data_IF_397462298794
#
_entry.id   IF_397462298794
#
_cell.length_a   1.000
_cell.length_b   1.000
_cell.length_c   1.000
_cell.angle_alpha   90.00
_cell.angle_beta   90.00
_cell.angle_gamma   90.00
#
_symmetry.space_group_name_H-M   'P 1'
#
loop_
_entity.id
_entity.type
_entity.pdbx_description
1 polymer ?
#
# COMPACT_ATOMS: atom_id res chain seq x y z
N UNK A 1 7.41 -29.60 -38.12
CA UNK A 1 7.50 -29.40 -36.45
C UNK A 1 7.72 -28.36 -36.18
N UNK A 2 6.81 -27.00 -36.97
CA UNK A 2 7.44 -25.59 -37.02
C UNK A 2 5.99 -25.35 -36.08
N UNK A 3 4.53 -25.73 -36.56
CA UNK A 3 3.24 -24.59 -36.01
C UNK A 3 3.29 -25.48 -34.31
N UNK A 4 3.65 -26.13 -33.89
CA UNK A 4 3.45 -26.57 -32.27
C UNK A 4 4.51 -25.55 -31.04
N UNK A 5 5.30 -25.32 -31.48
CA UNK A 5 6.08 -24.51 -31.03
C UNK A 5 5.48 -22.94 -31.05
N UNK A 6 5.21 -22.75 -32.00
CA UNK A 6 4.44 -21.28 -32.72
C UNK A 6 3.37 -21.16 -31.99
N UNK A 7 2.56 -22.20 -31.81
CA UNK A 7 1.09 -22.09 -31.00
C UNK A 7 1.21 -22.54 -29.57
N UNK A 8 2.06 -22.79 -29.02
CA UNK A 8 3.07 -23.16 -27.60
C UNK A 8 3.37 -21.78 -26.92
N UNK A 9 4.05 -20.76 -28.00
CA UNK A 9 4.85 -19.49 -27.50
C UNK A 9 3.47 -18.46 -28.03
N UNK A 10 2.44 -18.39 -28.47
CA UNK A 10 1.52 -17.70 -28.84
C UNK A 10 0.60 -18.15 -27.61
N UNK A 11 0.35 -19.19 -27.20
CA UNK A 11 -0.30 -19.46 -26.35
C UNK A 11 0.14 -19.12 -24.65
N UNK A 12 1.25 -18.84 -24.63
CA UNK A 12 2.23 -18.53 -23.32
C UNK A 12 2.22 -17.11 -23.20
N UNK A 13 2.43 -16.29 -24.32
CA UNK A 13 2.08 -15.35 -24.79
C UNK A 13 0.75 -14.20 -24.61
N UNK A 14 -0.18 -15.41 -25.18
CA UNK A 14 -1.79 -15.11 -24.71
C UNK A 14 -2.08 -15.09 -23.31
N UNK A 15 -1.86 -16.19 -22.63
CA UNK A 15 -1.59 -16.07 -21.21
C UNK A 15 -0.94 -14.86 -20.28
N UNK A 16 -0.08 -14.18 -21.11
CA UNK A 16 0.44 -13.33 -20.35
C UNK A 16 -0.56 -12.08 -20.55
N UNK A 17 -1.25 -12.64 -21.81
CA UNK A 17 -1.31 -10.65 -22.39
C UNK A 17 -3.66 -11.10 -22.02
N UNK A 18 -3.89 -11.89 -20.63
CA UNK A 18 -5.01 -11.82 -20.10
C UNK A 18 -5.62 -12.15 -18.69
N UNK A 19 -5.09 -10.74 -17.70
CA UNK A 19 -4.78 -10.66 -16.77
C UNK A 19 -5.14 -8.94 -16.33
N UNK A 20 -5.83 -8.44 -17.03
CA UNK A 20 -6.28 -7.03 -16.55
C UNK A 20 -6.29 -6.31 -15.68
N UNK A 21 -6.46 -6.78 -14.60
CA UNK A 21 -6.99 -6.85 -13.17
C UNK A 21 -6.90 -7.86 -12.38
N UNK A 22 -6.94 -7.79 -11.25
CA UNK A 22 -6.80 -8.18 -9.75
C UNK A 22 -7.24 -7.85 -8.84
N UNK A 23 -8.65 -8.95 -8.04
CA UNK A 23 -8.60 -8.07 -6.99
C UNK A 23 -8.19 -9.03 -6.23
N UNK A 24 -8.08 -8.09 -4.81
CA UNK A 24 -6.95 -8.80 -3.51
C UNK A 24 -8.08 -7.96 -2.27
N UNK A 25 -8.63 -8.81 -1.48
CA UNK A 25 -9.47 -9.13 -0.32
C UNK A 25 -8.54 -8.94 0.74
N UNK A 26 -7.99 -7.45 1.59
CA UNK A 26 -7.24 -7.16 2.11
C UNK A 26 -8.07 -6.76 3.56
N UNK A 27 -8.02 -7.91 4.24
CA UNK A 27 -9.11 -7.36 6.06
C UNK A 27 -10.50 -6.92 4.73
N UNK A 28 -10.88 -5.77 5.74
CA UNK A 28 -11.64 -5.18 5.21
C UNK A 28 -12.01 -4.10 4.20
N UNK A 29 -10.74 -4.18 3.30
CA UNK A 29 -10.86 -3.61 2.30
C UNK A 29 -10.05 -4.52 0.98
N UNK A 30 -11.27 -3.88 -0.32
CA UNK A 30 -10.58 -4.64 -1.42
C UNK A 30 -10.04 -3.55 -2.17
N UNK A 31 -8.86 -4.06 -3.11
CA UNK A 31 -8.01 -3.42 -3.57
C UNK A 31 -7.79 -4.15 -5.20
N UNK A 32 -7.54 -3.24 -5.90
CA UNK A 32 -7.80 -3.36 -7.68
C UNK A 32 -6.45 -3.35 -7.81
N UNK A 33 -5.65 -3.91 -8.13
CA UNK A 33 -4.04 -3.94 -8.55
C UNK A 33 -4.49 -4.22 -10.27
N UNK A 34 -3.89 -2.83 -10.91
CA UNK A 34 -3.54 -3.18 -12.39
C UNK A 34 -2.63 -3.95 -12.81
N UNK A 35 -2.23 -4.88 -13.26
CA UNK A 35 -1.21 -5.87 -13.27
C UNK A 35 -0.22 -5.43 -14.74
N UNK A 36 -0.78 -4.50 -15.34
CA UNK A 36 -0.13 -3.62 -16.22
C UNK A 36 1.01 -2.78 -15.23
N UNK A 37 0.65 -2.67 -14.01
CA UNK A 37 1.67 -1.73 -13.21
C UNK A 37 2.47 -2.59 -12.92
N UNK A 38 2.30 -3.78 -12.72
CA UNK A 38 3.39 -4.49 -11.92
C UNK A 38 4.31 -5.13 -12.47
N UNK A 39 5.82 -5.13 -12.71
CA UNK A 39 6.35 -5.78 -13.22
C UNK A 39 6.45 -7.16 -13.18
N UNK A 40 6.50 -7.69 -12.21
CA UNK A 40 6.60 -8.92 -11.71
C UNK A 40 4.80 -9.56 -10.80
N UNK A 41 4.74 -10.16 -11.14
CA UNK A 41 3.07 -10.22 -10.72
C UNK A 41 2.87 -11.57 -9.51
N UNK A 42 3.79 -11.46 -8.70
CA UNK A 42 4.06 -12.19 -7.98
C UNK A 42 3.49 -11.35 -6.24
N UNK A 43 2.63 -12.62 -5.57
CA UNK A 43 1.09 -11.78 -4.61
C UNK A 43 1.70 -12.61 -3.50
N UNK A 44 1.99 -11.72 -2.09
CA UNK A 44 1.98 -13.09 -1.16
C UNK A 44 1.49 -12.39 -0.10
N UNK A 45 0.53 -12.69 0.79
CA UNK A 45 -0.60 -12.44 1.69
C UNK A 45 0.07 -12.44 3.04
N UNK A 46 0.20 -11.86 3.83
CA UNK A 46 0.80 -12.04 5.28
C UNK A 46 -0.11 -11.65 6.13
N UNK A 47 -0.02 -12.85 7.10
CA UNK A 47 -1.01 -13.19 7.96
C UNK A 47 -0.79 -11.93 9.01
N UNK A 48 -2.47 -11.63 9.29
CA UNK A 48 -2.70 -10.08 10.29
C UNK A 48 -1.88 -9.95 11.64
N UNK A 49 -1.64 -8.63 11.57
CA UNK A 49 -0.59 -8.71 13.14
C UNK A 49 -0.77 -7.49 13.72
N UNK A 50 -0.77 -7.36 14.64
CA UNK A 50 -1.23 -6.35 15.57
C UNK A 50 0.30 -5.34 15.52
N UNK A 51 -0.45 -3.85 15.50
CA UNK A 51 0.67 -2.88 15.73
C UNK A 51 0.53 -1.52 16.49
N UNK A 52 1.39 -0.91 17.29
CA UNK A 52 0.74 0.24 18.26
C UNK A 52 1.84 1.47 17.79
N UNK A 53 0.87 2.34 17.55
CA UNK A 53 1.25 3.50 16.71
C UNK A 53 0.95 4.36 18.30
N UNK A 54 1.94 5.86 17.90
CA UNK A 54 1.98 6.99 18.93
C UNK A 54 1.08 7.80 18.22
N UNK A 55 0.18 8.97 19.05
CA UNK A 55 -0.20 10.39 18.59
C UNK A 55 0.58 11.27 18.65
N UNK A 56 1.33 11.62 17.83
CA UNK A 56 2.20 12.90 17.37
C UNK A 56 1.52 13.93 18.23
N UNK A 57 0.44 14.17 18.42
CA UNK A 57 0.17 15.78 19.66
C UNK A 57 -0.59 14.66 20.90
N UNK A 58 -0.30 13.24 21.33
CA UNK A 58 -0.89 12.58 22.44
C UNK A 58 0.24 11.26 22.79
N UNK A 59 0.86 12.23 23.21
CA UNK A 59 2.43 11.05 23.42
C UNK A 59 1.84 9.83 24.37
N UNK A 60 1.14 10.07 25.02
CA UNK A 60 0.66 8.88 26.11
C UNK A 60 -0.29 8.32 25.86
N UNK A 61 -0.74 8.03 24.60
CA UNK A 61 -1.96 7.73 24.40
C UNK A 61 -1.62 7.06 23.21
N UNK A 62 -1.49 5.19 23.04
CA UNK A 62 -0.87 4.37 22.05
C UNK A 62 -2.62 4.01 21.38
N UNK A 63 -2.01 4.14 20.10
CA UNK A 63 -3.63 3.36 19.13
C UNK A 63 -3.02 2.15 19.00
N UNK A 64 -3.79 1.17 19.40
CA UNK A 64 -3.79 -0.57 18.87
C UNK A 64 -4.08 -0.72 17.69
N UNK A 65 -3.48 -1.48 16.83
CA UNK A 65 -4.53 -1.59 15.43
C UNK A 65 -4.15 -2.98 14.85
N UNK A 66 -5.46 -3.20 14.29
CA UNK A 66 -4.55 -4.88 13.14
C UNK A 66 -3.85 -4.57 11.48
N UNK A 67 -2.95 -4.85 11.64
CA UNK A 67 -2.39 -4.53 10.30
C UNK A 67 -2.39 -5.82 9.50
N UNK A 68 -3.21 -5.39 8.19
CA UNK A 68 -3.41 -6.33 7.30
C UNK A 68 -1.88 -6.27 5.79
N UNK A 69 -1.31 -7.37 5.58
CA UNK A 69 -0.14 -6.70 4.29
C UNK A 69 0.16 -7.81 3.34
N UNK A 70 0.21 -7.12 2.00
CA UNK A 70 0.21 -8.00 1.24
C UNK A 70 1.32 -6.60 0.42
N UNK A 71 2.37 -7.92 -0.10
CA UNK A 71 3.64 -7.93 -0.34
C UNK A 71 3.20 -7.89 -2.13
N UNK A 72 3.65 -7.19 -3.16
CA UNK A 72 4.00 -7.43 -4.56
C UNK A 72 5.28 -7.46 -5.43
N UNK A 73 5.44 -8.49 -6.21
CA UNK A 73 6.33 -8.67 -6.64
C UNK A 73 7.70 -9.58 -5.69
N UNK A 74 8.83 -10.64 -6.39
CA UNK A 74 9.51 -11.49 -5.47
C UNK A 74 10.74 -10.57 -5.26
N UNK A 75 11.17 -9.09 -5.15
CA UNK A 75 11.46 -8.61 -4.04
C UNK A 75 10.91 -7.61 -3.50
N UNK A 76 9.73 -7.84 -2.69
CA UNK A 76 9.01 -6.82 -2.33
C UNK A 76 9.01 -5.25 -3.12
N UNK A 77 9.01 -5.85 -4.02
CA UNK A 77 8.60 -3.98 -4.67
C UNK A 77 7.89 -3.25 -4.45
N UNK A 78 6.50 -3.53 -4.18
CA UNK A 78 5.71 -2.64 -3.68
C UNK A 78 5.06 -3.91 -1.83
N UNK A 79 4.64 -2.62 -0.77
CA UNK A 79 4.03 -3.45 0.09
C UNK A 79 2.65 -2.29 0.37
N UNK A 80 1.63 -3.34 0.11
CA UNK A 80 0.54 -2.38 0.84
C UNK A 80 -0.17 -2.98 2.30
N UNK A 81 -0.49 -1.91 3.26
CA UNK A 81 -0.87 -2.14 4.50
C UNK A 81 -1.95 -1.51 4.82
N UNK A 82 -3.08 -2.02 5.36
CA UNK A 82 -3.94 -1.72 6.27
C UNK A 82 -4.61 -1.53 7.31
N UNK A 83 -3.97 -0.41 7.94
CA UNK A 83 -3.80 0.17 9.57
C UNK A 83 -5.53 0.04 9.91
N UNK A 84 -6.28 -0.81 10.54
CA UNK A 84 -7.31 -0.60 11.40
C UNK A 84 -7.40 -0.56 12.62
N UNK A 85 -7.64 0.71 12.74
CA UNK A 85 -7.50 1.15 14.31
C UNK A 85 -8.68 0.54 15.22
N UNK A 86 -8.35 0.66 16.57
CA UNK A 86 -9.45 0.00 17.58
C UNK A 86 -9.83 1.15 17.99
N UNK A 87 -9.57 2.26 17.89
CA UNK A 87 -9.90 4.00 18.34
C UNK A 87 -9.72 4.60 17.14
N UNK A 88 -11.02 5.73 16.55
CA UNK A 88 -10.66 6.82 15.36
C UNK A 88 -9.50 7.36 15.88
N UNK A 89 -8.39 7.48 14.93
CA UNK A 89 -7.78 8.55 15.15
C UNK A 89 -7.01 9.54 14.13
N UNK A 90 -6.43 10.43 14.53
CA UNK A 90 -6.33 12.27 13.55
C UNK A 90 -5.66 11.53 12.29
N UNK A 91 -6.23 12.35 11.24
CA UNK A 91 -6.52 11.73 10.11
C UNK A 91 -5.57 13.40 9.00
N UNK A 92 -5.25 14.07 10.06
CA UNK A 92 -4.35 15.24 9.87
C UNK A 92 -2.79 14.80 8.83
N UNK A 93 -2.00 15.67 8.09
CA UNK A 93 -1.10 15.48 7.52
C UNK A 93 -0.29 14.78 8.61
N UNK A 94 0.07 15.43 9.92
CA UNK A 94 0.80 15.09 10.97
C UNK A 94 0.87 14.06 11.36
N UNK A 95 -0.23 13.47 11.61
CA UNK A 95 -0.47 12.13 11.76
C UNK A 95 -0.67 11.29 11.12
N UNK A 96 -0.71 11.32 9.53
CA UNK A 96 -0.69 10.95 8.43
C UNK A 96 1.20 10.26 8.27
N UNK A 97 1.40 11.33 8.47
CA UNK A 97 3.05 11.42 8.37
C UNK A 97 4.02 10.36 9.85
N UNK A 98 3.24 10.51 10.84
CA UNK A 98 3.03 9.66 12.31
C UNK A 98 2.96 8.66 11.80
N UNK A 99 2.05 8.12 11.45
CA UNK A 99 1.62 6.91 11.12
C UNK A 99 2.80 5.87 10.29
N UNK A 100 3.36 6.66 9.14
CA UNK A 100 4.24 6.55 8.01
C UNK A 100 5.96 5.99 8.52
N UNK A 101 6.18 6.67 9.59
CA UNK A 101 7.06 6.86 10.49
C UNK A 101 7.49 5.79 11.50
N UNK A 102 5.96 5.03 11.98
CA UNK A 102 5.77 4.17 13.17
C UNK A 102 5.49 2.77 12.23
N UNK A 103 5.33 3.11 11.01
CA UNK A 103 5.40 1.89 10.30
C UNK A 103 6.06 0.99 10.29
N UNK A 104 7.62 0.89 10.23
CA UNK A 104 8.58 0.30 9.47
C UNK A 104 8.76 -0.01 8.17
N UNK A 105 7.97 0.78 7.62
CA UNK A 105 8.38 0.72 5.61
C UNK A 105 9.72 1.77 5.54
N UNK A 106 9.76 2.40 6.34
CA UNK A 106 10.39 3.19 6.51
C UNK A 106 11.74 2.81 6.70
N UNK A 107 12.81 2.81 5.71
CA UNK A 107 14.29 1.79 6.12
C UNK A 107 15.30 3.34 7.52
N UNK A 108 15.51 2.30 8.42
CA UNK A 108 16.36 3.53 9.88
C UNK A 108 17.27 4.38 8.90
N UNK A 109 18.47 5.35 9.19
CA UNK A 109 19.04 6.40 8.95
C UNK A 109 18.95 7.11 7.70
N UNK A 110 17.72 6.51 6.82
CA UNK A 110 17.43 7.47 5.51
C UNK A 110 16.70 8.69 5.68
N UNK A 111 17.41 9.64 4.71
CA UNK A 111 17.12 10.85 4.47
C UNK A 111 15.83 10.90 4.23
N UNK A 112 14.49 11.65 4.91
CA UNK A 112 12.99 11.95 4.55
C UNK A 112 12.77 13.17 3.92
N UNK A 113 11.88 13.50 3.15
CA UNK A 113 11.27 14.56 2.33
C UNK A 113 9.78 13.99 2.19
N UNK A 114 8.83 14.67 2.93
CA UNK A 114 7.36 14.77 3.10
C UNK A 114 6.74 15.54 2.27
N UNK A 115 5.49 15.28 2.00
CA UNK A 115 4.60 16.40 1.30
C UNK A 115 3.49 15.87 1.31
N UNK A 116 2.52 16.53 0.62
CA UNK A 116 1.07 16.00 0.27
C UNK A 116 0.94 15.71 -0.71
N UNK A 117 -0.63 14.84 -0.14
CA UNK A 117 -0.54 13.54 -1.49
C UNK A 117 -2.14 13.81 -1.58
N UNK A 118 -2.51 14.24 -2.94
CA UNK A 118 -3.68 14.53 -3.28
C UNK A 118 -4.57 13.40 -4.69
N UNK A 119 -5.23 12.15 -4.26
CA UNK A 119 -5.36 11.33 -4.79
C UNK A 119 -7.42 11.49 -4.90
N UNK A 120 -7.40 11.61 -6.30
CA UNK A 120 -8.36 11.83 -6.93
C UNK A 120 -9.97 11.71 -5.84
N UNK A 121 -10.01 11.55 -4.66
CA UNK A 121 -11.03 11.57 -3.54
C UNK A 121 -10.18 11.33 -2.14
N UNK A 122 -9.06 11.35 -1.45
CA UNK A 122 -8.72 11.58 -0.08
C UNK A 122 -7.40 12.08 -0.12
N UNK A 123 -7.09 13.05 0.65
CA UNK A 123 -5.95 13.70 1.36
C UNK A 123 -5.04 12.62 1.63
N UNK A 124 -3.77 12.69 1.78
CA UNK A 124 -2.97 11.92 2.41
C UNK A 124 -1.52 12.45 2.59
N UNK A 125 -0.29 11.53 3.17
CA UNK A 125 0.56 12.21 3.83
C UNK A 125 1.44 11.21 2.71
N UNK A 126 2.76 11.68 1.67
CA UNK A 126 3.72 11.13 0.89
C UNK A 126 5.08 11.45 1.51
N UNK A 127 5.50 10.69 1.98
CA UNK A 127 6.71 10.39 2.42
C UNK A 127 8.13 9.57 1.31
N UNK A 128 9.25 10.54 0.91
CA UNK A 128 10.30 9.36 0.44
C UNK A 128 11.66 9.79 1.26
N UNK A 129 12.09 8.29 1.24
CA UNK A 129 13.49 8.38 1.45
C UNK A 129 14.13 8.09 0.92
N UNK A 130 15.53 8.23 1.61
CA UNK A 130 16.68 8.13 0.26
C UNK A 130 17.88 8.15 1.15
N UNK A 131 18.12 7.04 0.39
CA UNK A 131 20.14 6.86 0.59
C UNK A 131 20.86 6.89 -0.67
N UNK A 132 22.45 7.57 -0.10
CA UNK A 132 23.34 7.51 -1.58
C UNK A 132 23.51 6.09 -2.40
N UNK A 133 23.03 4.79 -1.32
CA UNK A 133 23.89 3.71 -1.83
C UNK A 133 22.91 2.66 -1.96
N UNK A 134 21.51 3.45 -1.85
CA UNK A 134 20.38 2.17 -1.84
C UNK A 134 19.02 2.97 -2.86
N UNK A 135 18.25 2.16 -3.40
CA UNK A 135 17.12 2.43 -4.01
C UNK A 135 16.13 3.48 -3.17
N UNK A 136 15.48 4.75 -3.93
CA UNK A 136 14.85 5.62 -3.20
C UNK A 136 13.43 4.63 -2.64
N UNK A 137 12.88 5.07 -1.33
CA UNK A 137 11.81 3.88 -1.13
C UNK A 137 10.85 5.05 -1.24
N UNK A 138 9.49 5.22 -1.63
CA UNK A 138 8.58 5.64 -1.16
C UNK A 138 7.39 5.09 -0.77
N UNK A 139 6.64 5.78 0.26
CA UNK A 139 5.29 5.48 1.34
C UNK A 139 4.50 6.24 1.30
N UNK A 140 3.16 6.18 1.26
CA UNK A 140 2.27 6.97 0.64
C UNK A 140 0.91 6.62 1.90
N UNK A 141 0.10 7.38 2.50
CA UNK A 141 -0.46 6.85 3.64
C UNK A 141 -1.81 7.62 3.00
N UNK A 142 -2.80 7.01 3.19
CA UNK A 142 -4.33 7.61 2.91
C UNK A 142 -5.80 6.87 3.89
N UNK A 143 -6.20 7.93 4.59
CA UNK A 143 -7.52 7.89 5.25
C UNK A 143 -8.36 7.36 4.45
N UNK A 144 -9.10 6.36 5.17
CA UNK A 144 -10.12 6.14 4.02
C UNK A 144 -11.27 6.24 4.78
N UNK A 145 -11.83 6.17 5.67
CA UNK A 145 -13.06 6.91 6.53
C UNK A 145 -13.09 7.73 7.37
N UNK A 146 -12.73 9.12 6.64
CA UNK A 146 -12.71 10.39 7.45
C UNK A 146 -13.76 10.85 8.33
N UNK A 147 -14.22 10.98 9.37
CA UNK A 147 -15.37 11.74 10.00
C UNK A 147 -14.66 12.54 10.96
N UNK A 148 -15.05 14.16 11.04
CA UNK A 148 -14.99 14.87 12.36
C UNK A 148 -12.84 15.25 12.01
N UNK A 149 -11.98 14.64 11.07
CA UNK A 149 -11.21 14.70 11.12
C UNK A 149 -10.17 13.26 11.47
N UNK A 150 -11.35 12.50 12.09
CA UNK A 150 -10.66 11.19 12.07
C UNK A 150 -10.76 10.16 11.03
N UNK A 151 -9.87 8.90 11.16
CA UNK A 151 -10.27 7.75 10.92
C UNK A 151 -9.74 6.78 11.51
N UNK A 152 -10.99 5.42 11.24
CA UNK A 152 -10.21 4.18 11.65
C UNK A 152 -9.75 3.65 11.16
N UNK A 153 -9.52 3.92 9.67
CA UNK A 153 -8.49 2.76 8.49
C UNK A 153 -7.81 3.80 7.96
N UNK A 154 -6.63 3.28 7.97
CA UNK A 154 -5.17 3.56 7.17
C UNK A 154 -4.64 2.96 5.86
N UNK A 155 -4.58 3.41 4.90
CA UNK A 155 -4.21 2.25 3.93
C UNK A 155 -2.20 3.12 3.58
N UNK A 156 -1.55 2.49 3.81
CA UNK A 156 -0.25 3.08 3.59
C UNK A 156 0.20 1.83 2.41
N UNK A 157 1.16 2.61 1.42
CA UNK A 157 1.93 1.76 0.58
C UNK A 157 3.34 2.38 0.25
N UNK A 158 3.94 0.90 0.39
CA UNK A 158 5.67 1.74 -0.19
C UNK A 158 5.75 0.77 -1.35
N UNK A 159 6.83 1.77 -2.13
CA UNK A 159 7.48 0.96 -3.17
C UNK A 159 8.92 1.46 -3.31
N UNK A 160 9.68 0.74 -3.91
CA UNK A 160 11.09 0.88 -4.26
C UNK A 160 11.13 1.75 -5.18
N UNK A 161 11.38 3.31 -5.73
CA UNK A 161 10.99 3.71 -6.75
C UNK A 161 11.90 3.29 -8.23
N UNK A 162 11.79 2.61 -8.88
CA UNK A 162 12.14 2.40 -10.27
C UNK A 162 11.00 2.58 -11.51
N UNK A 163 9.50 2.48 -10.68
CA UNK A 163 8.23 2.50 -11.33
C UNK A 163 7.27 3.15 -10.56
N UNK A 164 6.68 4.29 -10.57
CA UNK A 164 5.31 4.91 -10.40
C UNK A 164 4.29 3.77 -9.54
N UNK A 165 4.71 2.54 -8.96
CA UNK A 165 3.90 1.59 -8.48
C UNK A 165 3.10 2.11 -7.29
N UNK A 166 3.48 2.76 -6.59
CA UNK A 166 3.12 3.40 -5.73
C UNK A 166 1.82 4.22 -5.42
N UNK A 167 2.04 5.21 -6.36
CA UNK A 167 0.71 6.30 -6.77
C UNK A 167 -0.51 5.43 -7.67
N UNK A 168 -0.03 4.45 -8.47
CA UNK A 168 -1.07 3.93 -9.32
C UNK A 168 -1.51 2.64 -8.13
N UNK A 169 -0.96 2.37 -7.59
CA UNK A 169 -1.95 0.83 -6.08
C UNK A 169 -2.70 2.23 -5.38
N UNK A 170 -2.21 3.24 -5.30
CA UNK A 170 -2.81 4.06 -4.35
C UNK A 170 -3.89 4.38 -4.76
N UNK A 171 -3.99 5.06 -6.44
CA UNK A 171 -5.24 5.21 -7.13
C UNK A 171 -6.33 3.86 -7.24
N UNK A 172 -5.56 2.48 -7.34
CA UNK A 172 -6.76 1.57 -7.54
C UNK A 172 -7.65 1.13 -5.77
N UNK A 173 -7.10 1.34 -4.85
CA UNK A 173 -7.90 1.50 -3.68
C UNK A 173 -9.18 1.65 -4.48
N UNK A 174 -10.10 0.53 -3.46
CA UNK A 174 -11.86 0.29 -3.30
C UNK A 174 -12.41 0.04 -2.31
N UNK A 175 -12.72 1.03 -1.30
CA UNK A 175 -13.33 0.76 -0.35
C UNK A 175 -14.82 0.27 -0.88
N UNK A 176 -14.73 -1.26 -0.62
CA UNK A 176 -16.62 -2.17 -1.15
C UNK A 176 -16.22 -2.65 0.42
N UNK A 177 -17.60 -2.47 1.25
CA UNK A 177 -17.63 -3.26 2.32
C UNK A 177 -17.71 -4.56 1.95
N UNK A 178 -17.38 -5.26 2.58
CA UNK A 178 -17.00 -6.92 2.78
C UNK A 178 -18.16 -7.19 2.67
N UNK A 179 -18.81 -8.56 1.73
CA UNK A 179 -20.30 -9.08 1.88
C UNK A 179 -20.31 -10.10 2.61
N UNK A 180 -20.82 -9.53 4.11
CA UNK A 180 -21.18 -10.12 5.05
C UNK A 180 -21.36 -11.73 5.06
N UNK A 181 -20.36 -12.78 5.17
CA UNK A 181 -20.24 -13.72 5.59
C UNK A 181 -21.51 -14.24 6.78
#
# INVERSE_FOLDING_TARGET
MTGRAFLFVILYLSMIAIADAEFLDLGPVRLYLDMAAVPDPFLELKAPYGEVHQDPYSPDQDVFCVVYAAHIGHRPDAVVQIHEMQEPWNSSLDGLEGIIRSSGLLPDGWTYDSGDLNLTRHRGAIVNATSSDQEKVRVGALALDQEGGKAKRFCLVASRCRKNCTLMLMESLRFMPSPAI
#
